data_IF_164368470438
#
_entry.id   IF_164368470438
#
_cell.length_a   1.000
_cell.length_b   1.000
_cell.length_c   1.000
_cell.angle_alpha   90.00
_cell.angle_beta   90.00
_cell.angle_gamma   90.00
#
_symmetry.space_group_name_H-M   'P 1'
#
loop_
_entity.id
_entity.type
_entity.pdbx_description
1 polymer ?
#
# COMPACT_ATOMS: atom_id res chain seq x y z
N UNK A 1 25.31 60.64 9.78
CA UNK A 1 24.44 59.69 9.07
C UNK A 1 24.43 58.24 9.07
N UNK A 2 23.93 57.55 9.33
CA UNK A 2 23.86 55.92 9.50
C UNK A 2 23.40 55.49 7.96
N UNK A 3 24.29 54.70 6.95
CA UNK A 3 23.53 54.14 6.27
C UNK A 3 22.76 52.74 6.24
N UNK A 4 21.54 52.91 6.98
CA UNK A 4 20.97 51.09 6.78
C UNK A 4 20.79 50.73 5.18
N UNK A 5 21.24 49.47 5.18
CA UNK A 5 21.63 48.86 4.08
C UNK A 5 20.54 47.47 4.55
N UNK A 6 19.40 47.25 3.44
CA UNK A 6 18.08 46.62 3.98
C UNK A 6 18.69 45.52 3.13
N UNK A 7 19.27 44.19 3.18
CA UNK A 7 19.45 42.85 3.04
C UNK A 7 18.23 42.47 2.57
N UNK A 8 17.65 42.50 1.48
CA UNK A 8 16.34 41.49 1.03
C UNK A 8 16.45 40.30 0.67
N UNK A 9 16.42 39.18 2.31
CA UNK A 9 16.57 37.60 2.02
C UNK A 9 15.22 37.43 1.42
N UNK A 10 15.82 36.55 0.05
CA UNK A 10 14.55 36.30 -0.75
C UNK A 10 14.12 34.41 -0.43
N UNK A 11 13.17 34.45 0.43
CA UNK A 11 12.77 32.88 0.35
C UNK A 11 12.81 32.11 -0.81
N UNK A 12 13.33 31.59 -1.02
CA UNK A 12 13.34 30.29 -2.06
C UNK A 12 12.22 29.35 -1.68
N UNK A 13 10.76 29.84 -1.96
CA UNK A 13 9.88 28.24 -2.06
C UNK A 13 10.30 27.37 -2.90
N UNK A 14 11.18 26.52 -2.04
CA UNK A 14 11.46 25.10 -3.19
C UNK A 14 10.52 24.08 -2.95
N UNK A 15 9.85 24.33 -3.98
CA UNK A 15 8.32 23.60 -4.30
C UNK A 15 8.84 21.99 -4.58
N UNK A 16 8.63 21.38 -3.66
CA UNK A 16 8.56 19.90 -3.59
C UNK A 16 7.45 19.49 -4.68
N UNK A 17 8.24 19.23 -6.01
CA UNK A 17 7.34 18.31 -6.31
C UNK A 17 7.39 16.87 -5.79
N UNK A 18 6.01 16.25 -5.56
CA UNK A 18 5.35 15.17 -5.29
C UNK A 18 5.72 14.82 -6.38
N UNK A 19 6.68 13.45 -6.46
CA UNK A 19 6.97 12.55 -7.24
C UNK A 19 5.88 11.87 -7.83
N UNK A 20 5.69 11.72 -9.21
CA UNK A 20 4.38 10.66 -9.37
C UNK A 20 4.45 9.03 -8.98
N UNK A 21 3.17 8.57 -8.95
CA UNK A 21 3.05 7.69 -8.19
C UNK A 21 3.33 6.38 -8.64
N UNK A 22 4.19 7.13 -9.86
CA UNK A 22 4.48 5.92 -10.85
C UNK A 22 5.54 4.70 -10.48
N UNK A 23 6.32 5.36 -9.48
CA UNK A 23 7.01 3.74 -8.38
C UNK A 23 6.20 2.34 -8.07
N UNK A 24 4.53 3.03 -7.83
CA UNK A 24 3.98 2.00 -7.16
C UNK A 24 3.40 1.31 -8.24
N UNK A 25 2.44 1.84 -8.83
CA UNK A 25 1.85 1.54 -10.43
C UNK A 25 3.09 0.11 -10.63
N UNK A 26 2.18 -0.70 -10.98
CA UNK A 26 2.53 -2.31 -11.50
C UNK A 26 1.97 -3.35 -10.75
N UNK A 27 2.73 -4.83 -10.99
CA UNK A 27 2.27 -6.15 -10.46
C UNK A 27 3.47 -6.81 -9.56
N UNK A 28 2.59 -6.92 -8.15
CA UNK A 28 3.50 -7.32 -7.29
C UNK A 28 3.35 -8.84 -6.85
N UNK A 29 4.00 -9.63 -6.85
CA UNK A 29 3.91 -10.99 -6.53
C UNK A 29 4.37 -11.98 -5.29
N UNK A 30 4.12 -12.30 -4.16
CA UNK A 30 4.30 -13.17 -3.02
C UNK A 30 6.05 -13.58 -3.36
N UNK A 31 6.73 -13.19 -2.59
CA UNK A 31 7.89 -13.54 -2.58
C UNK A 31 8.11 -14.93 -2.27
N UNK A 32 7.69 -15.42 -1.37
CA UNK A 32 7.58 -17.12 -1.41
C UNK A 32 6.38 -17.85 -2.21
N UNK A 33 6.41 -18.36 -3.23
CA UNK A 33 5.64 -19.07 -4.39
C UNK A 33 5.04 -20.51 -3.78
N UNK A 34 5.63 -20.57 -2.96
CA UNK A 34 5.32 -21.91 -2.18
C UNK A 34 3.78 -22.48 -1.36
N UNK A 35 3.85 -20.55 -0.39
CA UNK A 35 3.11 -20.73 0.65
C UNK A 35 1.59 -20.35 -0.13
N UNK A 36 1.24 -19.37 -0.70
CA UNK A 36 0.32 -19.30 -1.20
C UNK A 36 0.63 -17.92 -2.48
N UNK A 37 -0.55 -18.02 -3.56
CA UNK A 37 -0.49 -17.47 -4.68
C UNK A 37 -1.33 -16.40 -4.73
N UNK A 38 -0.44 -15.68 -4.00
CA UNK A 38 -1.26 -13.51 -4.07
C UNK A 38 -0.35 -12.90 -4.98
N UNK A 39 -1.49 -12.66 -5.67
CA UNK A 39 -1.23 -11.51 -6.88
C UNK A 39 -1.98 -9.91 -6.41
N UNK A 40 -1.09 -8.88 -6.66
CA UNK A 40 -1.47 -7.63 -6.35
C UNK A 40 -1.45 -6.63 -7.27
N UNK A 41 -2.08 -6.29 -7.92
CA UNK A 41 -1.63 -5.45 -9.35
C UNK A 41 -2.16 -3.78 -8.95
N UNK A 42 -1.50 -2.57 -9.01
CA UNK A 42 -1.92 -1.46 -8.60
C UNK A 42 -1.72 -0.65 -10.01
N UNK A 43 -3.14 -0.12 -10.53
CA UNK A 43 -3.15 0.92 -11.31
C UNK A 43 -3.53 2.37 -11.26
N UNK A 44 -3.35 3.21 -12.07
CA UNK A 44 -4.48 4.34 -12.65
C UNK A 44 -5.00 3.97 -13.79
N UNK A 45 -6.54 4.55 -13.51
CA UNK A 45 -7.80 4.61 -14.77
C UNK A 45 -7.80 5.84 -14.43
N UNK A 46 -8.46 6.86 -15.32
CA UNK A 46 -9.04 8.18 -15.70
C UNK A 46 -8.91 9.17 -14.33
N UNK A 47 -7.11 8.90 -13.66
CA UNK A 47 -6.53 9.92 -12.31
C UNK A 47 -7.30 9.15 -11.51
N UNK A 48 -7.75 7.77 -10.68
CA UNK A 48 -8.03 7.05 -9.90
C UNK A 48 -7.35 6.09 -9.92
N UNK A 49 -6.97 5.75 -8.51
CA UNK A 49 -5.95 4.58 -8.07
C UNK A 49 -7.14 3.48 -7.97
N UNK A 50 -6.65 2.12 -8.88
CA UNK A 50 -7.35 1.02 -8.60
C UNK A 50 -6.55 -0.02 -8.26
N UNK A 51 -6.73 -1.36 -7.66
CA UNK A 51 -6.21 -2.73 -7.17
C UNK A 51 -6.90 -3.37 -7.65
N UNK A 52 -6.27 -4.69 -8.22
CA UNK A 52 -6.97 -6.21 -8.76
C UNK A 52 -5.78 -7.02 -7.68
N UNK A 53 -6.31 -7.53 -7.04
CA UNK A 53 -6.00 -8.90 -5.82
C UNK A 53 -6.88 -10.10 -6.11
N UNK A 54 -5.56 -10.95 -6.65
CA UNK A 54 -5.66 -12.27 -6.88
C UNK A 54 -5.23 -13.41 -5.89
N UNK A 55 -6.03 -13.99 -5.52
CA UNK A 55 -5.23 -15.01 -4.41
C UNK A 55 -6.06 -16.27 -4.46
N UNK A 56 -5.82 -17.27 -5.21
CA UNK A 56 -5.97 -18.21 -5.47
C UNK A 56 -7.00 -18.79 -6.48
N UNK A 57 -8.34 -18.91 -6.34
CA UNK A 57 -9.82 -18.58 -7.06
C UNK A 57 -10.45 -17.41 -7.01
N UNK A 58 -9.87 -16.12 -6.25
CA UNK A 58 -10.88 -15.11 -5.88
C UNK A 58 -9.88 -14.01 -6.54
N UNK A 59 -10.27 -13.49 -7.31
CA UNK A 59 -10.12 -11.78 -7.86
C UNK A 59 -10.98 -10.79 -7.38
N UNK A 60 -10.49 -10.07 -6.52
CA UNK A 60 -10.84 -9.14 -6.22
C UNK A 60 -10.50 -7.67 -6.63
N UNK A 61 -11.53 -6.48 -6.65
CA UNK A 61 -10.91 -5.45 -7.59
C UNK A 61 -11.69 -4.12 -6.53
N UNK A 62 -10.89 -2.93 -6.25
CA UNK A 62 -11.48 -1.99 -5.76
C UNK A 62 -10.75 -0.80 -6.11
N UNK A 63 -10.88 0.03 -5.58
CA UNK A 63 -10.30 1.69 -5.56
C UNK A 63 -9.02 1.56 -4.33
N UNK A 64 -7.98 2.17 -4.55
CA UNK A 64 -7.00 2.29 -3.38
C UNK A 64 -6.84 3.53 -2.95
N UNK A 65 -6.51 4.25 -1.47
CA UNK A 65 -5.74 4.70 -1.35
C UNK A 65 -4.30 4.71 -0.92
N UNK A 66 -3.82 5.82 -0.45
CA UNK A 66 -2.46 6.10 -0.18
C UNK A 66 -2.33 6.83 1.29
N UNK A 67 -2.38 6.25 2.01
CA UNK A 67 -1.73 7.12 3.43
C UNK A 67 -0.84 6.99 4.15
N UNK A 68 0.20 7.99 4.53
CA UNK A 68 1.55 8.11 4.58
C UNK A 68 2.47 6.62 3.68
N UNK A 69 2.85 5.55 4.13
CA UNK A 69 3.33 4.41 4.11
C UNK A 69 2.63 3.34 4.01
N UNK A 70 1.22 3.59 4.04
CA UNK A 70 0.03 2.63 3.34
C UNK A 70 -0.43 2.43 2.13
N UNK A 71 -0.83 1.27 1.89
CA UNK A 71 -2.20 1.13 0.54
C UNK A 71 -3.21 1.02 1.63
N UNK A 72 -4.10 1.63 1.41
CA UNK A 72 -5.29 0.92 1.91
C UNK A 72 -6.14 0.68 0.91
N UNK A 73 -6.97 -0.62 0.72
CA UNK A 73 -7.49 -1.03 -0.31
C UNK A 73 -9.24 -1.30 -0.03
N UNK A 74 -9.79 -0.02 -0.78
CA UNK A 74 -10.99 0.22 -0.34
C UNK A 74 -11.78 -1.12 -0.24
N UNK A 75 -12.53 -1.44 0.93
CA UNK A 75 -13.59 -2.81 0.30
C UNK A 75 -13.17 -3.31 0.26
N UNK A 76 -11.97 -3.79 0.62
CA UNK A 76 -11.52 -5.72 0.75
C UNK A 76 -11.46 -5.58 2.42
N UNK A 77 -11.65 -6.47 2.60
CA UNK A 77 -11.89 -6.77 4.21
C UNK A 77 -11.44 -7.85 4.25
N UNK A 78 -10.73 -8.09 5.77
CA UNK A 78 -9.99 -9.10 6.43
C UNK A 78 -11.28 -10.30 5.88
N UNK A 79 -10.54 -11.48 5.48
CA UNK A 79 -11.18 -12.97 5.77
C UNK A 79 -11.70 -13.20 6.74
N UNK A 80 -10.98 -13.11 7.76
CA UNK A 80 -11.50 -13.53 9.22
C UNK A 80 -11.30 -12.05 10.36
N UNK A 81 -12.17 -11.35 10.84
CA UNK A 81 -11.78 -10.69 12.47
C UNK A 81 -12.98 -10.47 13.15
N UNK A 82 -12.33 -11.14 14.20
CA UNK A 82 -13.43 -11.28 15.50
C UNK A 82 -13.37 -10.36 16.26
N UNK A 83 -14.68 -9.98 16.43
CA UNK A 83 -15.10 -8.12 17.16
C UNK A 83 -14.59 -6.77 16.26
N UNK A 84 -14.11 -7.14 15.29
CA UNK A 84 -13.69 -6.27 13.76
C UNK A 84 -14.79 -6.50 12.75
N UNK A 85 -16.18 -5.79 12.82
CA UNK A 85 -17.02 -5.64 11.32
C UNK A 85 -16.08 -5.02 10.75
N UNK A 86 -15.62 -5.56 9.35
CA UNK A 86 -15.05 -4.61 8.11
C UNK A 86 -13.71 -4.27 8.55
N UNK A 87 -12.87 -4.82 9.30
CA UNK A 87 -10.89 -4.38 8.50
C UNK A 87 -10.65 -4.36 7.47
N UNK A 88 -10.55 -3.67 6.68
CA UNK A 88 -9.64 -3.08 5.67
C UNK A 88 -8.38 -3.66 5.92
N UNK A 89 -8.40 -4.13 4.26
CA UNK A 89 -6.53 -4.38 4.53
C UNK A 89 -6.19 -3.42 3.85
N UNK A 90 -4.77 -3.63 4.40
CA UNK A 90 -3.75 -2.51 4.31
C UNK A 90 -2.24 -3.40 4.36
N UNK A 91 -1.48 -2.82 3.61
CA UNK A 91 -0.29 -3.10 3.18
C UNK A 91 0.64 -1.58 3.13
N UNK A 92 1.92 -2.17 4.14
CA UNK A 92 2.92 -1.54 4.08
C UNK A 92 3.83 -1.12 3.03
N UNK A 93 4.55 0.04 2.54
CA UNK A 93 5.33 0.02 1.49
C UNK A 93 6.57 0.28 2.17
N UNK A 94 7.22 -0.83 2.04
CA UNK A 94 8.95 -0.51 2.28
C UNK A 94 9.61 -1.66 0.87
N UNK A 95 10.69 -0.58 0.77
CA UNK A 95 11.90 -0.57 0.25
C UNK A 95 11.04 -1.18 -1.40
N UNK A 96 10.23 -0.70 -1.92
CA UNK A 96 9.58 -0.88 -3.41
C UNK A 96 8.36 -2.10 -3.19
N UNK A 97 8.35 -3.17 -2.11
CA UNK A 97 7.41 -3.92 -1.74
C UNK A 97 6.43 -3.51 -1.10
N UNK A 98 5.49 -3.71 -1.32
CA UNK A 98 3.99 -4.31 -0.39
C UNK A 98 4.22 -5.39 0.82
N UNK A 99 4.00 -4.69 2.13
CA UNK A 99 3.90 -5.68 3.46
C UNK A 99 2.84 -5.47 3.91
N UNK A 100 2.29 -7.06 3.61
CA UNK A 100 0.90 -7.46 4.82
C UNK A 100 1.51 -7.85 6.23
N UNK A 101 0.80 -7.49 7.35
CA UNK A 101 0.25 -8.50 8.42
C UNK A 101 -0.85 -9.04 7.95
N UNK A 102 -0.72 -10.28 8.12
CA UNK A 102 -1.60 -11.24 7.54
C UNK A 102 -2.43 -11.48 9.04
N UNK A 103 -2.10 -11.83 9.82
CA UNK A 103 -2.39 -12.13 11.11
C UNK A 103 -2.42 -11.08 12.32
N UNK A 104 -3.82 -10.66 12.96
CA UNK A 104 -3.85 -10.01 14.60
C UNK A 104 -2.80 -10.88 15.39
N UNK A 105 -3.66 -10.16 16.79
CA UNK A 105 -2.17 -10.08 17.47
C UNK A 105 -3.77 -11.60 18.70
N UNK A 106 -3.14 -11.30 20.36
CA UNK A 106 -4.22 -12.46 20.84
C UNK A 106 -4.90 -10.98 21.17
N UNK A 107 -4.91 -9.54 21.14
CA UNK A 107 -6.64 -8.66 21.33
C UNK A 107 -7.19 -8.51 20.21
N UNK A 108 -6.55 -8.01 19.58
CA UNK A 108 -7.02 -8.01 18.16
C UNK A 108 -7.20 -8.79 17.48
N UNK A 109 -8.18 -9.95 16.95
CA UNK A 109 -7.15 -11.44 16.17
C UNK A 109 -8.09 -11.38 14.84
N UNK A 110 -7.29 -11.43 13.84
CA UNK A 110 -7.50 -10.96 12.54
C UNK A 110 -6.64 -12.12 11.65
N UNK A 111 -7.63 -12.13 10.63
CA UNK A 111 -6.75 -13.05 9.03
C UNK A 111 -7.34 -12.41 8.05
N UNK A 112 -5.88 -11.91 7.36
CA UNK A 112 -6.23 -10.97 6.27
C UNK A 112 -6.65 -11.62 5.19
N UNK A 113 -5.84 -12.51 4.62
CA UNK A 113 -5.89 -13.80 4.00
C UNK A 113 -5.95 -15.02 4.50
N UNK A 114 -6.69 -15.84 4.63
CA UNK A 114 -6.96 -17.13 5.32
C UNK A 114 -6.27 -18.26 4.21
N UNK A 115 -6.43 -17.84 3.25
CA UNK A 115 -5.26 -18.85 2.06
C UNK A 115 -3.97 -18.69 2.35
N UNK A 116 -3.69 -17.65 3.19
CA UNK A 116 -2.17 -18.00 3.10
C UNK A 116 -2.02 -18.17 4.65
N UNK A 117 -0.60 -18.87 4.81
CA UNK A 117 -0.27 -19.43 6.29
C UNK A 117 0.25 -18.30 7.25
N UNK A 118 1.33 -17.59 6.59
CA UNK A 118 2.43 -16.95 6.79
C UNK A 118 1.69 -15.29 7.46
N UNK A 119 2.43 -15.03 8.85
CA UNK A 119 2.33 -14.40 9.22
C UNK A 119 2.45 -12.00 8.76
N UNK A 120 3.38 -13.13 7.80
CA UNK A 120 3.84 -11.39 6.90
C UNK A 120 4.24 -12.02 5.49
N UNK A 121 3.24 -11.33 4.94
CA UNK A 121 3.50 -11.42 3.25
C UNK A 121 4.17 -10.64 2.56
N UNK A 122 5.16 -10.81 2.15
CA UNK A 122 6.07 -9.79 1.52
C UNK A 122 5.80 -10.28 0.04
N UNK A 123 5.24 -9.05 -1.09
CA UNK A 123 5.09 -8.78 -2.39
C UNK A 123 6.26 -7.81 -2.96
N UNK A 124 6.81 -8.11 -3.70
CA UNK A 124 7.95 -7.54 -4.23
C UNK A 124 6.88 -7.22 -6.07
N UNK A 125 7.46 -6.15 -6.60
CA UNK A 125 7.24 -5.62 -7.85
C UNK A 125 7.83 -6.50 -8.68
N UNK A 126 7.18 -6.89 -10.02
CA UNK A 126 7.51 -7.36 -11.35
C UNK A 126 8.23 -6.33 -11.93
N UNK A 127 9.57 -6.74 -12.16
CA UNK A 127 10.33 -5.54 -13.47
C UNK A 127 10.04 -6.74 -14.68
N UNK A 128 9.19 -5.44 -15.20
CA UNK A 128 9.39 -5.82 -16.93
C UNK A 128 9.80 -4.73 -17.30
#
# INVERSE_FOLDING_TARGET
MKKVSYLLLGLLSTSVLAEPNDGLIGTYLNSDKLSCNLEVKLFEKQGRNYFEVKIEKRLLSGEYILDEQYVIFKGLTASEASGLSNLEVSAQIESGQLLFQNYGNSMNPYTLFSECAEKYLILSKVLT
#
